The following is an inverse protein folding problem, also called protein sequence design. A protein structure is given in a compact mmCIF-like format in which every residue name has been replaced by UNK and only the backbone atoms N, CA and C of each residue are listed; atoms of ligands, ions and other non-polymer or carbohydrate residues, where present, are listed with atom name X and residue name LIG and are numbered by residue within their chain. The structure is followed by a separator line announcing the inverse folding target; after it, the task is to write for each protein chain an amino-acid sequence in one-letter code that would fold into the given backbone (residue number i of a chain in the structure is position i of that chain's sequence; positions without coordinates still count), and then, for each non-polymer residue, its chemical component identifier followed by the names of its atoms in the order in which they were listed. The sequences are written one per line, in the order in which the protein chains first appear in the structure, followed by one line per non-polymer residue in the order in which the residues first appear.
data_IF_480438497691
#
_entry.id   IF_480438497691
#
_cell.length_a   1.000
_cell.length_b   1.000
_cell.length_c   1.000
_cell.angle_alpha   90.00
_cell.angle_beta   90.00
_cell.angle_gamma   90.00
#
_symmetry.space_group_name_H-M   'P 1'
#
loop_
_entity.id
_entity.type
_entity.pdbx_description
1 polymer ?
#
# COMPACT_ATOMS: atom_id res chain seq x y z
N UNK A 1 -33.58 -44.51 36.17
CA UNK A 1 -32.37 -44.05 37.34
C UNK A 1 -31.86 -42.94 36.95
N UNK A 2 -32.17 -42.20 37.83
CA UNK A 2 -30.95 -41.17 38.31
C UNK A 2 -30.54 -39.56 37.67
N UNK A 3 -31.51 -39.31 37.47
CA UNK A 3 -31.20 -37.57 37.40
C UNK A 3 -30.47 -36.71 38.55
N UNK A 4 -29.90 -36.12 38.51
CA UNK A 4 -28.71 -35.04 39.11
C UNK A 4 -29.14 -33.50 38.40
N UNK A 5 -29.79 -32.35 39.27
CA UNK A 5 -29.49 -31.77 38.95
C UNK A 5 -28.86 -31.35 40.29
N UNK A 6 -27.95 -29.51 39.98
CA UNK A 6 -27.13 -29.24 40.41
C UNK A 6 -26.79 -27.42 40.50
N UNK A 7 -28.24 -26.79 40.89
CA UNK A 7 -27.77 -25.55 40.93
C UNK A 7 -27.59 -25.21 42.86
N UNK A 8 -26.63 -24.01 42.83
CA UNK A 8 -26.00 -23.46 43.82
C UNK A 8 -25.77 -22.10 43.39
N UNK A 9 -26.75 -21.45 44.21
CA UNK A 9 -26.34 -19.83 43.65
C UNK A 9 -25.99 -19.36 45.35
N UNK A 10 -24.55 -18.58 45.44
CA UNK A 10 -24.23 -17.67 46.45
C UNK A 10 -23.94 -15.86 45.98
N UNK A 11 -24.56 -14.94 46.78
CA UNK A 11 -24.28 -14.27 46.43
C UNK A 11 -23.61 -12.96 46.87
N UNK A 12 -23.17 -12.02 46.30
CA UNK A 12 -22.49 -10.81 46.72
C UNK A 12 -21.69 -10.29 47.64
N UNK A 13 -20.32 -9.93 46.89
CA UNK A 13 -19.49 -8.95 47.91
C UNK A 13 -19.87 -7.77 46.75
N UNK A 14 -19.66 -6.36 47.58
CA UNK A 14 -20.06 -4.95 46.78
C UNK A 14 -18.48 -4.53 46.42
N UNK A 15 -18.78 -3.83 45.10
CA UNK A 15 -17.49 -3.12 44.63
C UNK A 15 -18.61 -1.94 44.06
N UNK A 16 -19.00 -0.83 44.80
CA UNK A 16 -19.22 0.27 43.97
C UNK A 16 -18.21 1.20 43.42
N UNK A 17 -18.76 1.72 41.97
CA UNK A 17 -18.15 2.18 40.78
C UNK A 17 -19.04 3.05 40.43
N UNK A 18 -20.11 3.67 41.26
CA UNK A 18 -21.19 4.71 40.15
C UNK A 18 -20.06 5.58 39.47
N UNK A 19 -20.02 5.07 38.08
CA UNK A 19 -19.64 6.12 37.28
C UNK A 19 -20.34 7.09 36.72
N UNK A 20 -21.15 8.49 37.12
CA UNK A 20 -21.60 9.17 36.52
C UNK A 20 -21.69 8.80 34.95
N UNK A 21 -22.31 8.60 34.39
CA UNK A 21 -22.84 8.98 32.79
C UNK A 21 -23.72 9.90 32.94
N UNK A 22 -23.11 10.94 32.70
CA UNK A 22 -24.11 12.50 32.35
C UNK A 22 -24.71 11.92 30.71
N UNK A 23 -25.92 11.94 30.42
CA UNK A 23 -26.41 11.37 29.52
C UNK A 23 -26.60 12.66 28.58
N UNK A 24 -24.68 13.00 27.87
CA UNK A 24 -25.31 13.65 26.90
C UNK A 24 -25.15 12.64 25.83
N UNK A 25 -26.41 13.00 25.13
CA UNK A 25 -26.32 12.43 24.01
C UNK A 25 -25.00 12.19 22.58
N UNK A 26 -24.09 11.64 23.62
CA UNK A 26 -22.95 11.16 22.17
C UNK A 26 -23.96 10.21 21.27
N UNK A 27 -24.74 10.42 20.44
CA UNK A 27 -25.03 9.35 19.70
C UNK A 27 -23.70 9.29 18.59
N UNK A 28 -23.03 8.09 19.47
CA UNK A 28 -21.83 7.81 18.87
C UNK A 28 -22.55 6.45 17.61
N UNK A 29 -22.80 6.94 16.60
CA UNK A 29 -22.99 6.50 15.43
C UNK A 29 -21.70 5.63 14.73
N UNK A 30 -22.13 4.27 15.42
CA UNK A 30 -21.30 3.31 15.23
C UNK A 30 -21.81 3.25 13.41
N UNK A 31 -20.92 4.36 12.50
CA UNK A 31 -20.82 3.30 11.37
C UNK A 31 -20.33 2.63 11.16
N UNK A 32 -20.66 1.40 10.89
CA UNK A 32 -20.64 -0.15 11.01
C UNK A 32 -21.22 -0.51 9.52
N UNK A 33 -20.40 0.59 8.25
CA UNK A 33 -20.17 0.53 7.02
C UNK A 33 -19.27 1.70 6.58
N UNK A 34 -18.15 2.19 7.39
CA UNK A 34 -17.41 2.78 6.22
C UNK A 34 -16.85 2.09 4.73
N UNK A 35 -17.80 2.42 3.88
CA UNK A 35 -17.31 2.49 2.36
C UNK A 35 -16.28 2.64 2.21
N UNK A 36 -14.92 2.08 1.77
CA UNK A 36 -13.88 2.70 1.66
C UNK A 36 -13.85 3.72 0.82
N UNK A 37 -13.26 4.86 1.18
CA UNK A 37 -12.96 5.75 0.43
C UNK A 37 -12.59 5.16 -0.84
N UNK A 38 -12.76 6.52 -1.76
CA UNK A 38 -12.19 6.17 -3.17
C UNK A 38 -10.61 5.79 -3.16
N UNK A 39 -9.85 6.86 -2.37
CA UNK A 39 -8.64 7.15 -2.36
C UNK A 39 -7.87 5.32 -2.05
N UNK A 40 -8.54 4.96 -0.82
CA UNK A 40 -8.00 3.92 0.06
C UNK A 40 -8.21 2.61 -1.20
N UNK A 41 -9.65 2.51 -1.46
CA UNK A 41 -9.84 1.49 -2.60
C UNK A 41 -8.94 1.55 -3.94
N UNK A 42 -8.71 2.79 -4.47
CA UNK A 42 -7.83 3.25 -5.70
C UNK A 42 -5.92 2.25 -5.37
N UNK A 43 -5.83 2.89 -3.81
CA UNK A 43 -4.29 2.80 -3.31
C UNK A 43 -3.83 1.38 -2.76
N UNK A 44 -5.25 0.42 -2.34
CA UNK A 44 -5.29 -1.38 -2.82
C UNK A 44 -5.18 -2.04 -3.72
N UNK A 45 -6.03 -1.64 -4.84
CA UNK A 45 -6.03 -1.88 -5.65
C UNK A 45 -4.57 -2.16 -6.68
N UNK A 46 -3.85 -0.72 -6.19
CA UNK A 46 -3.03 -0.80 -6.69
C UNK A 46 -1.62 -1.64 -6.58
N UNK A 47 -1.56 -1.26 -4.93
CA UNK A 47 -0.66 -2.62 -3.84
C UNK A 47 -1.14 -3.63 -4.31
N UNK A 48 -1.94 -4.08 -4.67
CA UNK A 48 -2.58 -5.58 -4.64
C UNK A 48 -1.75 -6.12 -6.41
N UNK A 49 -2.37 -5.23 -7.42
CA UNK A 49 -1.54 -5.52 -8.77
C UNK A 49 -0.37 -4.90 -8.37
N UNK A 50 0.53 -4.36 -8.00
CA UNK A 50 2.14 -4.28 -7.73
C UNK A 50 2.79 -5.61 -7.21
N UNK A 51 1.71 -6.68 -6.72
CA UNK A 51 2.46 -8.08 -5.64
C UNK A 51 1.85 -8.87 -7.29
N UNK A 52 0.92 -8.99 -7.20
CA UNK A 52 -0.07 -10.15 -8.36
C UNK A 52 1.08 -9.72 -10.07
N UNK A 53 1.23 -8.23 -10.30
CA UNK A 53 1.98 -8.51 -11.60
C UNK A 53 3.82 -8.94 -11.09
N UNK A 54 4.15 -8.92 -9.88
CA UNK A 54 5.06 -9.11 -8.84
C UNK A 54 6.43 -7.97 -9.45
N UNK A 55 6.32 -7.25 -9.18
CA UNK A 55 6.67 -6.02 -9.48
C UNK A 55 7.46 -5.63 -8.40
N UNK A 56 7.42 -5.80 -7.40
CA UNK A 56 7.34 -6.13 -6.16
C UNK A 56 7.41 -7.42 -5.18
N UNK A 57 8.47 -7.53 -4.56
CA UNK A 57 8.01 -8.64 -3.83
C UNK A 57 7.14 -8.95 -2.64
N UNK A 58 6.69 -9.82 -2.62
CA UNK A 58 5.40 -10.23 -1.48
C UNK A 58 6.17 -10.15 -0.63
N UNK A 59 5.92 -9.73 0.44
CA UNK A 59 6.44 -9.60 2.22
C UNK A 59 5.75 -10.88 2.33
N UNK A 60 6.13 -12.36 2.21
CA UNK A 60 5.40 -13.59 2.90
C UNK A 60 4.82 -13.29 4.41
N UNK A 61 4.27 -11.86 4.49
CA UNK A 61 3.94 -11.92 6.40
C UNK A 61 5.05 -12.35 7.06
N UNK A 62 4.62 -12.34 8.46
CA UNK A 62 5.43 -12.91 9.98
C UNK A 62 5.82 -14.00 9.21
N UNK A 63 5.26 -14.71 8.75
CA UNK A 63 5.67 -16.36 8.16
C UNK A 63 6.70 -16.48 7.31
N UNK A 64 6.72 -15.63 6.58
CA UNK A 64 7.86 -15.61 5.77
C UNK A 64 9.05 -15.01 5.74
N UNK A 65 9.07 -13.96 7.20
CA UNK A 65 9.73 -13.30 8.56
C UNK A 65 10.47 -14.18 9.00
N UNK A 66 9.60 -15.46 10.01
CA UNK A 66 9.79 -16.41 10.72
C UNK A 66 10.82 -17.53 9.96
N UNK A 67 10.49 -17.66 8.53
CA UNK A 67 10.98 -18.61 7.90
C UNK A 67 12.41 -18.13 7.93
N UNK A 68 12.68 -16.83 7.48
CA UNK A 68 13.98 -16.49 6.92
C UNK A 68 14.63 -16.26 8.31
N UNK A 69 14.06 -15.93 9.29
CA UNK A 69 15.12 -15.94 10.90
C UNK A 69 15.38 -17.31 11.27
N UNK A 70 14.50 -18.21 10.86
CA UNK A 70 15.30 -20.03 11.25
C UNK A 70 15.98 -20.54 10.25
N UNK A 71 15.76 -20.06 9.28
CA UNK A 71 16.35 -21.40 7.86
C UNK A 71 17.03 -20.30 7.25
N UNK A 72 17.34 -19.09 7.67
CA UNK A 72 17.96 -17.85 6.32
C UNK A 72 17.52 -17.80 5.19
N UNK A 73 17.85 -17.23 4.21
CA UNK A 73 17.76 -16.79 2.84
C UNK A 73 18.96 -16.92 2.12
N UNK A 74 19.26 -17.88 1.37
CA UNK A 74 20.51 -18.12 0.50
C UNK A 74 19.91 -16.93 -0.22
N UNK A 75 21.86 -16.96 -1.52
CA UNK A 75 21.36 -15.45 -2.34
C UNK A 75 20.97 -16.24 -3.47
N UNK A 76 20.63 -17.39 -3.78
CA UNK A 76 19.74 -18.00 -4.99
C UNK A 76 18.12 -17.93 -4.73
N UNK A 77 17.78 -18.27 -3.66
CA UNK A 77 16.48 -17.61 -3.11
C UNK A 77 16.03 -16.29 -3.29
N UNK A 78 16.81 -15.74 -2.55
CA UNK A 78 16.93 -13.95 -2.91
C UNK A 78 17.04 -13.72 -3.67
N UNK A 79 17.88 -14.19 -5.50
CA UNK A 79 17.81 -14.03 -6.31
C UNK A 79 16.20 -14.40 -7.32
N UNK A 80 16.40 -15.73 -7.32
CA UNK A 80 15.00 -15.98 -7.84
C UNK A 80 13.51 -15.52 -7.41
N UNK A 81 13.39 -14.72 -6.87
CA UNK A 81 12.23 -13.91 -6.39
C UNK A 81 12.26 -12.32 -7.19
N UNK A 82 13.16 -12.12 -7.51
CA UNK A 82 13.15 -10.51 -8.30
C UNK A 82 11.92 -10.05 -9.32
N UNK A 83 11.97 -9.58 -9.30
CA UNK A 83 11.48 -9.32 -10.88
C UNK A 83 12.18 -9.37 -12.10
N UNK A 84 13.99 -9.06 -12.06
CA UNK A 84 14.61 -9.47 -13.27
C UNK A 84 14.66 -10.82 -13.67
N UNK A 85 14.74 -11.78 -12.56
CA UNK A 85 14.93 -12.97 -11.91
C UNK A 85 12.98 -13.53 -13.02
N UNK A 86 12.10 -13.13 -13.01
CA UNK A 86 10.94 -13.54 -13.38
C UNK A 86 10.73 -13.17 -14.56
N UNK A 87 10.87 -12.04 -15.24
CA UNK A 87 11.34 -11.41 -16.54
C UNK A 87 12.12 -12.18 -17.44
N UNK A 88 12.97 -12.40 -16.72
CA UNK A 88 14.16 -13.67 -17.31
C UNK A 88 15.03 -13.07 -18.30
N UNK A 89 15.42 -11.63 -17.26
CA UNK A 89 16.82 -10.74 -17.39
C UNK A 89 17.77 -10.94 -18.15
N UNK A 90 18.39 -12.40 -17.29
CA UNK A 90 19.54 -12.87 -18.00
C UNK A 90 19.43 -13.51 -18.98
N UNK A 91 18.15 -14.34 -19.23
CA UNK A 91 17.82 -15.78 -20.04
C UNK A 91 17.58 -15.15 -21.65
N UNK A 92 16.47 -14.02 -21.26
CA UNK A 92 15.17 -14.15 -22.62
C UNK A 92 16.05 -13.29 -23.63
N UNK A 93 15.65 -12.68 -24.23
CA UNK A 93 16.07 -12.17 -25.77
C UNK A 93 15.83 -10.69 -25.31
N UNK A 94 17.13 -9.74 -25.40
CA UNK A 94 17.33 -8.76 -24.62
C UNK A 94 15.65 -7.68 -24.86
N UNK A 95 15.51 -7.60 -26.35
CA UNK A 95 14.53 -6.51 -26.59
C UNK A 95 13.20 -7.21 -26.18
N UNK A 96 12.74 -8.83 -25.91
CA UNK A 96 11.53 -8.72 -25.30
C UNK A 96 11.59 -8.70 -23.73
N UNK A 97 12.83 -8.50 -23.06
CA UNK A 97 13.14 -8.05 -21.70
C UNK A 97 12.65 -6.21 -21.61
N UNK A 98 13.17 -5.96 -22.51
CA UNK A 98 13.26 -4.14 -22.43
C UNK A 98 11.60 -3.76 -22.61
N UNK A 99 11.05 -4.58 -23.50
CA UNK A 99 9.39 -4.37 -23.91
C UNK A 99 8.77 -4.41 -22.90
N UNK A 100 8.92 -5.61 -22.01
CA UNK A 100 8.73 -5.95 -20.39
C UNK A 100 8.72 -5.15 -19.66
N UNK A 101 9.99 -4.27 -19.26
CA UNK A 101 9.99 -3.28 -18.31
C UNK A 101 9.51 -2.19 -18.71
N UNK A 102 9.71 -1.54 -19.93
CA UNK A 102 8.60 -0.53 -20.64
C UNK A 102 7.00 -0.36 -20.68
N UNK A 103 6.92 -1.52 -20.70
CA UNK A 103 4.80 -2.25 -20.29
C UNK A 103 4.79 -2.23 -19.03
N UNK A 104 5.14 -2.62 -17.78
CA UNK A 104 4.83 -2.94 -16.53
C UNK A 104 5.24 -1.55 -15.98
N UNK A 105 6.46 -0.38 -16.52
CA UNK A 105 6.54 0.33 -15.90
C UNK A 105 5.47 1.55 -16.53
N UNK A 106 5.00 1.54 -17.37
CA UNK A 106 3.76 2.47 -18.09
C UNK A 106 2.36 2.04 -16.77
N UNK A 107 2.50 0.44 -16.83
CA UNK A 107 1.49 0.23 -16.00
C UNK A 107 1.20 0.80 -14.20
N UNK A 108 2.77 0.36 -13.89
CA UNK A 108 3.06 0.69 -12.41
C UNK A 108 2.55 2.41 -12.39
N UNK A 109 3.38 3.27 -13.39
CA UNK A 109 3.39 4.49 -13.35
C UNK A 109 2.02 5.60 -13.55
N UNK A 110 0.64 4.32 -14.48
CA UNK A 110 -0.76 5.10 -14.83
C UNK A 110 -1.25 4.20 -13.72
N UNK A 111 -1.05 3.05 -12.91
CA UNK A 111 -2.10 3.17 -11.50
C UNK A 111 -1.41 4.06 -10.31
N UNK A 112 -0.29 4.60 -10.37
CA UNK A 112 -0.04 5.46 -9.57
C UNK A 112 -0.53 7.12 -9.55
N UNK A 113 -0.19 7.29 -11.03
CA UNK A 113 -1.13 8.39 -11.48
C UNK A 113 -2.93 8.05 -10.88
N UNK A 114 -3.41 7.34 -11.11
CA UNK A 114 -4.75 6.98 -10.71
C UNK A 114 -5.00 7.10 -9.27
N UNK A 115 -4.13 6.33 -8.67
CA UNK A 115 -4.40 6.61 -6.96
C UNK A 115 -4.20 8.29 -6.57
N UNK A 116 -3.23 8.60 -7.06
CA UNK A 116 -3.12 10.64 -7.37
C UNK A 116 -3.88 11.18 -7.63
N UNK A 117 -4.90 10.88 -8.92
CA UNK A 117 -6.11 11.78 -8.89
C UNK A 117 -7.06 11.60 -7.89
N UNK A 118 -6.86 10.45 -6.59
CA UNK A 118 -8.17 10.45 -6.03
C UNK A 118 -7.74 11.03 -4.69
N UNK A 119 -6.45 11.00 -4.45
CA UNK A 119 -5.67 11.70 -3.13
C UNK A 119 -6.25 13.77 -3.63
N UNK A 120 -5.90 13.74 -4.93
CA UNK A 120 -6.48 15.18 -5.06
C UNK A 120 -7.69 15.36 -5.03
N UNK A 121 -8.36 14.79 -5.52
CA UNK A 121 -10.17 15.00 -5.69
C UNK A 121 -10.39 15.15 -4.19
N UNK A 122 -10.00 14.30 -2.98
CA UNK A 122 -10.10 14.26 -1.83
C UNK A 122 -8.80 15.72 -0.48
N UNK A 123 -8.20 16.35 -1.26
CA UNK A 123 -7.35 17.70 -1.13
C UNK A 123 -8.49 18.94 -1.80
N UNK A 124 -8.90 18.40 -3.19
CA UNK A 124 -10.12 19.77 -3.62
C UNK A 124 -11.27 19.82 -2.83
N UNK A 125 -11.56 18.50 -1.79
CA UNK A 125 -13.15 18.78 -1.32
C UNK A 125 -13.02 19.58 -0.25
N UNK A 126 -13.76 20.98 -0.12
CA UNK A 126 -13.87 22.29 0.69
C UNK A 126 -14.26 21.41 2.27
N UNK A 127 -13.94 22.04 3.22
CA UNK A 127 -14.08 21.95 4.56
C UNK A 127 -14.84 22.36 5.26
N UNK A 128 -16.21 21.21 4.54
CA UNK A 128 -17.56 21.50 5.03
C UNK A 128 -17.69 20.23 6.21
N UNK A 129 -18.47 21.66 7.33
CA UNK A 129 -18.63 21.05 8.55
C UNK A 129 -20.04 20.40 8.83
N UNK A 130 -20.46 19.68 7.87
CA UNK A 130 -21.60 18.47 7.62
C UNK A 130 -21.26 17.49 6.80
N UNK A 131 -20.55 16.12 7.07
CA UNK A 131 -20.97 15.09 6.77
C UNK A 131 -19.91 14.90 5.49
N UNK A 132 -19.27 15.52 4.96
CA UNK A 132 -18.94 15.28 3.98
C UNK A 132 -17.35 14.41 3.92
N UNK A 133 -16.60 13.24 3.62
CA UNK A 133 -15.67 12.29 3.77
C UNK A 133 -14.20 13.01 3.94
N UNK A 134 -13.51 14.38 5.01
CA UNK A 134 -12.76 14.24 5.04
C UNK A 134 -11.45 14.09 5.24
N UNK A 135 -10.31 13.96 4.73
CA UNK A 135 -9.14 13.44 4.72
C UNK A 135 -8.90 12.66 5.90
N UNK A 136 -8.47 11.43 6.30
CA UNK A 136 -8.79 10.11 7.29
C UNK A 136 -7.02 10.30 7.25
N UNK A 137 -6.88 9.62 8.70
CA UNK A 137 -5.11 9.22 8.88
C UNK A 137 -5.76 7.60 8.15
N UNK A 138 -6.96 6.83 8.09
CA UNK A 138 -6.42 5.80 7.16
C UNK A 138 -6.23 5.75 5.54
N UNK A 139 -6.82 7.06 5.03
CA UNK A 139 -6.37 7.30 3.42
C UNK A 139 -5.24 7.74 3.49
N UNK A 140 -4.63 8.55 4.29
CA UNK A 140 -3.35 8.95 4.15
C UNK A 140 -2.27 7.62 4.31
N UNK A 141 -2.22 6.43 5.19
CA UNK A 141 -1.38 6.07 5.57
C UNK A 141 -2.02 4.45 4.24
N UNK A 142 -2.75 4.76 3.53
CA UNK A 142 -3.38 3.80 2.30
C UNK A 142 -2.57 4.41 1.03
N UNK A 143 -2.62 5.43 0.98
CA UNK A 143 -1.29 6.49 -0.04
C UNK A 143 -0.48 6.67 0.31
N UNK A 144 0.37 6.26 1.64
CA UNK A 144 1.80 6.21 1.99
C UNK A 144 1.68 5.18 1.26
N UNK A 145 1.39 4.08 1.95
CA UNK A 145 1.83 2.87 1.22
C UNK A 145 1.58 2.58 -0.66
N UNK A 146 0.73 3.07 -0.74
CA UNK A 146 0.67 3.11 -2.51
C UNK A 146 1.99 3.66 -2.86
N UNK A 147 1.88 4.40 -2.56
CA UNK A 147 3.67 5.33 -2.54
C UNK A 147 4.74 4.16 -2.12
N UNK A 148 5.51 3.70 -1.49
CA UNK A 148 6.33 2.78 -0.87
C UNK A 148 6.12 1.94 -2.07
N UNK A 149 4.92 1.36 -2.25
CA UNK A 149 4.85 0.27 -3.12
C UNK A 149 5.36 0.49 -4.88
N UNK A 150 5.26 1.78 -5.13
CA UNK A 150 5.94 2.61 -6.50
C UNK A 150 7.07 2.57 -6.90
N UNK A 151 7.35 3.23 -5.26
CA UNK A 151 8.69 3.13 -4.83
C UNK A 151 9.86 1.65 -5.28
N UNK A 152 8.97 0.99 -4.58
CA UNK A 152 9.56 -0.78 -4.95
C UNK A 152 9.77 -1.05 -6.58
N UNK A 153 8.57 -0.70 -6.71
CA UNK A 153 8.34 -1.43 -8.09
C UNK A 153 9.19 -0.29 -9.68
N UNK A 154 9.65 0.76 -9.11
CA UNK A 154 10.63 1.67 -9.60
C UNK A 154 12.00 0.77 -9.79
N UNK A 155 12.49 0.39 -8.64
CA UNK A 155 14.09 0.19 -8.21
C UNK A 155 14.03 -1.38 -8.10
N UNK A 156 12.99 -2.01 -8.72
CA UNK A 156 12.39 -3.30 -9.20
C UNK A 156 12.99 -3.70 -10.76
N UNK A 157 12.24 -2.66 -11.42
CA UNK A 157 12.32 -2.18 -13.05
C UNK A 157 14.13 -1.54 -13.10
N UNK A 158 14.54 -0.54 -12.24
CA UNK A 158 15.95 -0.03 -12.85
C UNK A 158 17.00 -1.48 -12.69
N UNK A 159 16.69 -2.27 -11.93
CA UNK A 159 17.61 -3.35 -11.12
C UNK A 159 17.20 -4.34 -12.63
N UNK A 160 16.35 -4.58 -13.29
CA UNK A 160 16.39 -5.48 -14.37
C UNK A 160 16.55 -5.06 -15.23
N UNK A 161 16.47 -3.47 -15.75
CA UNK A 161 17.16 -2.89 -16.75
C UNK A 161 18.52 -3.26 -16.63
N UNK A 162 19.42 -2.87 -15.31
CA UNK A 162 21.01 -3.23 -15.13
C UNK A 162 21.55 -4.45 -15.13
N UNK A 163 20.35 -5.55 -15.45
CA UNK A 163 20.99 -6.61 -15.48
C UNK A 163 21.05 -7.04 -17.06
N UNK A 164 20.22 -6.68 -17.43
CA UNK A 164 19.85 -6.47 -19.16
C UNK A 164 21.16 -5.83 -19.65
N UNK A 165 21.31 -4.85 -19.46
CA UNK A 165 22.24 -4.01 -20.31
C UNK A 165 24.15 -4.10 -19.40
N UNK A 166 23.79 -5.10 -18.49
CA UNK A 166 25.25 -5.83 -18.35
C UNK A 166 25.77 -6.73 -19.19
N UNK A 167 24.69 -7.04 -20.39
CA UNK A 167 25.10 -8.42 -21.13
C UNK A 167 25.88 -8.25 -22.20
N UNK A 168 26.76 -9.27 -22.88
CA UNK A 168 27.32 -8.41 -23.99
C UNK A 168 27.04 -8.35 -25.20
N UNK A 169 25.65 -9.51 -25.48
CA UNK A 169 24.99 -9.31 -26.58
C UNK A 169 23.93 -8.30 -26.75
N UNK A 170 23.87 -7.60 -25.94
CA UNK A 170 23.15 -5.93 -26.36
C UNK A 170 23.23 -5.27 -27.09
N UNK A 171 22.43 -5.51 -28.45
CA UNK A 171 22.61 -4.73 -29.52
C UNK A 171 21.69 -3.76 -29.90
N UNK A 172 20.90 -3.68 -28.90
CA UNK A 172 19.35 -2.74 -28.64
C UNK A 172 19.34 -1.59 -27.69
N UNK A 173 19.38 -0.22 -28.17
CA UNK A 173 18.76 0.91 -27.83
C UNK A 173 18.41 0.62 -26.28
N UNK A 174 18.34 1.14 -25.10
CA UNK A 174 17.48 1.29 -23.70
C UNK A 174 17.09 2.42 -23.65
N UNK A 175 17.13 3.31 -24.84
CA UNK A 175 16.52 4.71 -24.24
C UNK A 175 15.00 5.18 -24.03
N UNK A 176 14.27 4.18 -24.41
CA UNK A 176 13.25 3.78 -24.38
C UNK A 176 12.56 3.39 -23.16
N UNK A 177 13.48 2.35 -22.70
CA UNK A 177 13.06 2.36 -21.61
C UNK A 177 13.15 2.95 -20.64
N UNK A 178 14.83 3.73 -20.60
CA UNK A 178 15.45 4.91 -19.29
C UNK A 178 14.01 6.66 -19.70
N UNK A 179 13.61 6.75 -20.94
CA UNK A 179 12.40 7.32 -20.52
C UNK A 179 11.44 6.94 -19.98
N UNK A 180 10.91 6.16 -19.98
CA UNK A 180 9.49 5.48 -19.42
C UNK A 180 10.29 5.56 -17.86
N UNK A 181 11.05 5.07 -17.53
CA UNK A 181 11.56 4.93 -16.03
C UNK A 181 11.60 6.82 -15.47
N UNK A 182 12.26 7.07 -16.61
CA UNK A 182 12.42 9.19 -16.03
C UNK A 182 10.71 9.53 -15.75
N UNK A 183 9.54 9.25 -16.76
CA UNK A 183 8.44 9.19 -16.37
C UNK A 183 7.86 9.40 -14.87
N UNK A 184 8.36 7.90 -14.61
CA UNK A 184 7.98 7.04 -13.78
C UNK A 184 8.45 7.64 -12.29
N UNK A 185 9.81 7.75 -12.77
CA UNK A 185 9.99 8.64 -11.36
C UNK A 185 9.59 10.16 -10.98
N UNK A 186 9.33 11.02 -12.04
CA UNK A 186 8.81 12.21 -12.03
C UNK A 186 7.24 12.01 -11.56
N UNK A 187 6.40 10.90 -11.50
CA UNK A 187 5.23 10.16 -11.28
C UNK A 187 5.04 10.11 -9.51
N UNK A 188 6.28 9.76 -9.32
CA UNK A 188 6.69 9.62 -7.90
C UNK A 188 7.14 10.18 -6.95
N UNK A 189 7.60 11.55 -7.80
CA UNK A 189 8.39 12.77 -7.06
C UNK A 189 6.55 13.37 -6.85
N UNK A 190 5.70 13.71 -7.74
CA UNK A 190 4.52 14.66 -7.80
C UNK A 190 3.93 13.70 -6.68
N UNK A 191 3.74 12.74 -6.64
CA UNK A 191 3.26 11.28 -5.78
C UNK A 191 3.43 11.59 -4.38
N UNK A 192 4.84 12.12 -3.98
CA UNK A 192 5.15 12.83 -2.86
C UNK A 192 4.67 13.87 -2.57
N UNK A 193 4.68 14.99 -3.37
CA UNK A 193 4.05 16.15 -3.01
C UNK A 193 2.76 16.07 -2.72
N UNK A 194 1.97 15.29 -3.09
CA UNK A 194 0.57 15.28 -2.53
C UNK A 194 0.78 14.48 -1.74
N UNK A 195 1.36 13.41 -0.90
CA UNK A 195 1.45 12.71 0.17
C UNK A 195 1.92 14.01 0.96
N UNK A 196 2.48 14.85 1.24
CA UNK A 196 2.90 16.22 1.92
C UNK A 196 1.39 16.92 1.70
N UNK A 197 0.62 17.07 1.06
CA UNK A 197 -0.64 17.69 1.19
C UNK A 197 -1.71 17.37 2.04
N UNK A 198 -1.44 15.71 1.73
CA UNK A 198 -2.51 15.21 2.85
C UNK A 198 -2.06 15.02 3.97
N UNK A 199 -0.98 15.13 4.45
CA UNK A 199 -1.02 15.02 5.77
C UNK A 199 -1.02 16.39 6.29
N UNK A 200 -0.69 18.01 5.87
CA UNK A 200 -1.14 18.96 6.01
C UNK A 200 -2.44 19.00 6.20
N UNK A 201 -3.43 18.31 5.50
CA UNK A 201 -5.25 18.59 5.32
C UNK A 201 -5.40 17.74 6.44
N UNK A 202 -4.73 16.60 6.75
CA UNK A 202 -5.12 15.60 8.02
C UNK A 202 -4.99 16.89 9.20
N UNK A 203 -3.56 16.82 9.60
CA UNK A 203 -3.46 17.55 10.36
C UNK A 203 -4.08 19.16 10.99
N UNK A 204 -4.51 19.82 9.87
CA UNK A 204 -5.39 21.03 10.02
C UNK A 204 -6.58 20.98 10.78
N UNK A 205 -6.99 19.60 10.36
CA UNK A 205 -8.62 19.12 10.79
C UNK A 205 -8.33 18.73 12.38
N UNK A 206 -7.71 17.93 12.75
CA UNK A 206 -7.17 17.98 13.73
C UNK A 206 -6.83 19.17 14.88
N UNK A 207 -6.57 20.06 14.34
CA UNK A 207 -6.23 21.33 15.31
C UNK A 207 -7.47 22.12 15.56
N UNK A 208 -8.19 21.98 14.07
CA UNK A 208 -9.83 22.78 14.05
C UNK A 208 -10.57 22.34 15.32
N UNK A 209 -10.48 20.99 15.10
CA UNK A 209 -11.44 19.81 16.62
C UNK A 209 -10.74 20.04 18.02
N UNK A 210 -9.74 20.67 18.25
CA UNK A 210 -9.37 21.16 19.22
C UNK A 210 -9.25 22.63 20.44
#
# INVERSE_FOLDING_TARGET
MRSVFLGVSLCLLAGCATVSVIPGQATVTSGISQTQSALRTASTDYCDQAVEAGWVKSSGGLAGLADTLINGMSREQARADTYAARIGADKRAPVLVLSRIVKDTKDARAGLSGVSREARALLDQPEVTDSQHVASRADLMSYERALVRAQMAYRSFQSALGEVAARPELDVDTGVVDQELDAFAATIDDARDTANQLADKYASVGTAAS
#
